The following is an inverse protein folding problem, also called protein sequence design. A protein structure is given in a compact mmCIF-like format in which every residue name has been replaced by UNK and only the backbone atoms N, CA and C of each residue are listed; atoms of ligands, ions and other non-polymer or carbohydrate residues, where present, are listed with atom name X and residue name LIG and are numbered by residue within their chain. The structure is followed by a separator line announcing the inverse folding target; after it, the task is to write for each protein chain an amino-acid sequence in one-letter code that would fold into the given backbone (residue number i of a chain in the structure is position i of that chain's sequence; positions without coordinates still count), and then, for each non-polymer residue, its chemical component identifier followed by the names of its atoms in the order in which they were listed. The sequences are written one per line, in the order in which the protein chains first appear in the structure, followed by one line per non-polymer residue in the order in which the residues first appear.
data_IF_332221609112
#
_entry.id   IF_332221609112
#
_cell.length_a   1.000
_cell.length_b   1.000
_cell.length_c   1.000
_cell.angle_alpha   90.00
_cell.angle_beta   90.00
_cell.angle_gamma   90.00
#
_symmetry.space_group_name_H-M   'P 1'
#
loop_
_entity.id
_entity.type
_entity.pdbx_description
1 polymer ?
#
# COMPACT_ATOMS: atom_id res chain seq x y z
N UNK A 1 -17.71 44.16 52.41
CA UNK A 1 -18.16 42.55 52.24
C UNK A 1 -17.94 42.13 51.26
N UNK A 2 -16.81 41.19 51.30
CA UNK A 2 -16.70 40.15 50.09
C UNK A 2 -17.89 38.98 50.30
N UNK A 3 -18.46 39.28 49.10
CA UNK A 3 -19.56 38.06 48.24
C UNK A 3 -18.45 36.75 48.09
N UNK A 4 -18.06 35.54 48.79
CA UNK A 4 -18.06 34.54 49.08
C UNK A 4 -19.04 33.81 48.45
N UNK A 5 -19.47 33.89 46.85
CA UNK A 5 -20.29 33.01 46.54
C UNK A 5 -19.35 31.65 46.86
N UNK A 6 -20.47 30.40 46.62
CA UNK A 6 -19.95 29.46 47.44
C UNK A 6 -19.36 28.46 46.39
N UNK A 7 -17.85 28.89 47.47
CA UNK A 7 -16.66 28.32 46.74
C UNK A 7 -17.16 26.64 46.87
N UNK A 8 -17.43 25.76 45.74
CA UNK A 8 -17.30 24.41 45.44
C UNK A 8 -15.77 23.55 45.36
N UNK A 9 -14.88 24.39 45.37
CA UNK A 9 -13.74 24.00 44.94
C UNK A 9 -12.70 24.74 45.42
N UNK A 10 -11.33 24.06 46.09
CA UNK A 10 -10.33 25.93 46.17
C UNK A 10 -9.63 26.03 44.92
N UNK A 11 -8.96 26.88 44.78
CA UNK A 11 -8.31 27.63 43.78
C UNK A 11 -7.27 26.49 43.29
N UNK A 12 -6.82 25.59 43.81
CA UNK A 12 -5.66 25.13 43.77
C UNK A 12 -6.34 23.91 42.89
N UNK A 13 -7.21 23.37 43.26
CA UNK A 13 -8.22 22.42 42.24
C UNK A 13 -8.91 22.45 41.51
N UNK A 14 -8.90 23.93 41.02
CA UNK A 14 -9.63 24.77 39.99
C UNK A 14 -8.38 24.86 38.87
N UNK A 15 -7.05 24.95 39.40
CA UNK A 15 -6.80 25.32 38.50
C UNK A 15 -5.73 24.12 38.21
N UNK A 16 -6.02 22.74 38.91
CA UNK A 16 -5.04 21.73 38.46
C UNK A 16 -6.21 20.26 38.52
N UNK A 17 -7.29 20.83 37.96
CA UNK A 17 -8.72 19.91 37.75
C UNK A 17 -7.76 18.86 36.32
N UNK A 18 -7.99 17.73 37.17
CA UNK A 18 -7.87 16.62 36.14
C UNK A 18 -9.16 15.83 35.28
N UNK A 19 -10.10 16.17 36.18
CA UNK A 19 -11.57 15.44 35.53
C UNK A 19 -11.83 15.45 34.20
N UNK A 20 -13.05 14.91 33.87
CA UNK A 20 -13.38 15.13 32.37
C UNK A 20 -13.83 16.14 32.22
N UNK A 21 -13.85 17.12 31.42
CA UNK A 21 -14.42 18.39 31.26
C UNK A 21 -15.33 17.51 30.46
N UNK A 22 -16.63 18.50 29.92
CA UNK A 22 -18.04 17.33 29.88
C UNK A 22 -18.48 19.16 28.97
N UNK A 23 -18.90 19.29 27.28
CA UNK A 23 -19.32 20.76 26.98
C UNK A 23 -20.65 20.93 27.19
N UNK A 24 -21.36 21.85 26.83
CA UNK A 24 -23.32 22.60 26.69
C UNK A 24 -23.40 21.39 25.75
N UNK A 25 -23.02 20.64 24.85
CA UNK A 25 -24.14 19.55 24.54
C UNK A 25 -24.14 18.54 24.81
N UNK A 26 -22.76 17.70 26.15
CA UNK A 26 -23.03 16.71 26.70
C UNK A 26 -21.71 15.99 26.10
N UNK A 27 -21.07 16.62 25.20
CA UNK A 27 -19.99 15.90 24.40
C UNK A 27 -18.92 16.02 25.46
N UNK A 28 -17.91 14.74 25.56
CA UNK A 28 -16.71 14.99 26.38
C UNK A 28 -15.62 15.97 25.64
N UNK A 29 -14.99 16.81 26.12
CA UNK A 29 -13.74 17.74 25.65
C UNK A 29 -12.30 16.93 25.63
N UNK A 30 -12.30 16.52 24.66
CA UNK A 30 -10.91 15.71 23.80
C UNK A 30 -9.91 17.10 23.74
N UNK A 31 -8.91 17.35 24.37
CA UNK A 31 -8.12 18.04 24.46
C UNK A 31 -7.20 16.97 22.93
N UNK A 32 -7.16 18.02 22.08
CA UNK A 32 -6.53 17.43 20.68
C UNK A 32 -4.99 17.91 21.44
N UNK A 33 -4.18 16.92 21.71
CA UNK A 33 -2.68 17.00 21.58
C UNK A 33 -2.22 16.92 20.48
N UNK A 34 -1.16 17.81 19.94
CA UNK A 34 -0.43 17.80 18.58
C UNK A 34 0.48 16.58 18.92
N UNK A 35 0.23 15.51 18.83
CA UNK A 35 1.07 14.65 18.83
C UNK A 35 1.29 13.44 17.70
N UNK A 36 2.36 14.47 16.81
CA UNK A 36 3.80 13.91 16.49
C UNK A 36 3.46 12.98 15.22
N UNK A 37 3.65 13.41 14.09
CA UNK A 37 4.45 12.72 12.80
C UNK A 37 5.65 11.82 13.69
N UNK A 38 5.83 10.68 13.85
CA UNK A 38 6.95 9.43 14.13
C UNK A 38 6.48 7.80 14.17
N UNK A 39 6.41 7.64 12.99
CA UNK A 39 7.12 6.28 12.42
C UNK A 39 7.00 5.31 13.91
N UNK A 40 5.53 4.42 14.45
CA UNK A 40 5.65 3.20 14.69
C UNK A 40 4.86 2.49 14.04
N UNK A 41 5.19 1.39 13.79
CA UNK A 41 4.79 0.25 13.22
C UNK A 41 3.56 -0.80 14.22
N UNK A 42 2.55 -0.03 14.41
CA UNK A 42 1.57 -0.50 15.26
C UNK A 42 0.16 -1.27 14.77
N UNK A 43 -0.07 -2.28 14.16
CA UNK A 43 -0.83 -3.18 13.51
C UNK A 43 -1.98 -2.97 14.42
N UNK A 44 -2.76 -1.99 13.98
CA UNK A 44 -3.83 -1.93 14.80
C UNK A 44 -5.35 -2.00 14.06
N UNK A 45 -5.58 -3.14 14.46
CA UNK A 45 -6.87 -4.04 13.46
C UNK A 45 -7.99 -3.04 13.03
N UNK A 46 -7.86 -1.96 12.67
CA UNK A 46 -9.31 -1.49 12.11
C UNK A 46 -9.92 -1.98 10.80
N UNK A 47 -10.15 -3.41 10.96
CA UNK A 47 -10.51 -4.53 10.59
C UNK A 47 -11.99 -3.83 10.05
N UNK A 48 -12.54 -2.95 10.28
CA UNK A 48 -14.32 -2.71 10.54
C UNK A 48 -14.52 -1.36 9.85
N UNK A 49 -13.69 -0.65 8.91
CA UNK A 49 -14.02 0.46 8.24
C UNK A 49 -13.44 -0.21 6.69
N UNK A 50 -14.32 0.01 5.94
CA UNK A 50 -13.95 -0.98 4.74
C UNK A 50 -12.89 -0.03 3.36
N UNK A 51 -12.26 -0.82 3.73
CA UNK A 51 -10.81 0.25 2.80
C UNK A 51 -11.23 1.07 1.98
N UNK A 52 -10.40 2.07 2.35
CA UNK A 52 -10.76 3.25 1.35
C UNK A 52 -10.60 2.71 -0.21
N UNK A 53 -11.57 3.16 -1.10
CA UNK A 53 -11.19 2.71 -2.64
C UNK A 53 -10.37 2.88 -3.14
N UNK A 54 -9.40 3.77 -3.18
CA UNK A 54 -7.82 4.45 -3.08
C UNK A 54 -6.92 3.44 -3.32
N UNK A 55 -7.28 2.52 -1.91
CA UNK A 55 -6.23 1.43 -1.37
C UNK A 55 -6.62 -0.10 -1.80
N UNK A 56 -7.84 0.04 -2.23
CA UNK A 56 -8.51 -1.33 -2.86
C UNK A 56 -7.88 -1.46 -4.30
N UNK A 57 -7.80 0.10 -4.81
CA UNK A 57 -7.74 0.34 -6.30
C UNK A 57 -5.60 0.43 -6.84
N UNK A 58 -4.91 0.55 -5.55
CA UNK A 58 -3.54 0.77 -5.78
C UNK A 58 -2.80 -0.82 -5.62
N UNK A 59 -4.18 -1.80 -4.37
CA UNK A 59 -3.63 -2.87 -4.59
C UNK A 59 -3.99 -3.84 -5.87
N UNK A 60 -4.84 -3.90 -6.53
CA UNK A 60 -5.40 -3.74 -7.75
C UNK A 60 -4.59 -4.13 -8.91
N UNK A 61 -4.03 -2.36 -8.81
CA UNK A 61 -2.85 -2.48 -9.74
C UNK A 61 -1.64 -2.75 -9.67
N UNK A 62 -1.26 -2.80 -8.47
CA UNK A 62 0.31 -3.37 -8.40
C UNK A 62 -0.30 -5.04 -8.77
N UNK A 63 -1.00 -5.39 -8.70
CA UNK A 63 -1.11 -7.27 -8.94
C UNK A 63 -1.37 -7.26 -10.26
N UNK A 64 -2.38 -6.19 -10.54
CA UNK A 64 -2.72 -5.86 -12.08
C UNK A 64 -1.29 -6.02 -13.42
N UNK A 65 0.01 -4.88 -13.09
CA UNK A 65 1.37 -4.98 -13.37
C UNK A 65 1.72 -6.08 -13.16
N UNK A 66 1.78 -6.78 -12.34
CA UNK A 66 2.81 -7.98 -11.65
C UNK A 66 1.97 -9.01 -13.30
N UNK A 67 1.16 -9.49 -13.12
CA UNK A 67 0.36 -10.47 -13.75
C UNK A 67 0.53 -9.84 -15.40
N UNK A 68 0.82 -8.61 -15.72
CA UNK A 68 0.88 -8.09 -17.06
C UNK A 68 2.24 -8.47 -17.44
N UNK A 69 3.34 -8.31 -16.47
CA UNK A 69 4.69 -8.40 -16.62
C UNK A 69 4.96 -10.38 -16.89
N UNK A 70 4.36 -11.06 -16.31
CA UNK A 70 4.70 -12.51 -16.89
C UNK A 70 3.63 -12.50 -17.69
N UNK A 71 2.89 -12.28 -18.08
CA UNK A 71 2.09 -12.65 -19.59
C UNK A 71 2.85 -11.72 -20.40
N UNK A 72 3.35 -11.00 -20.36
CA UNK A 72 4.22 -10.32 -21.09
C UNK A 72 5.44 -11.36 -21.73
N UNK A 73 5.96 -11.27 -20.57
CA UNK A 73 7.44 -12.47 -20.16
C UNK A 73 6.57 -13.85 -21.05
N UNK A 74 6.20 -14.17 -20.55
CA UNK A 74 5.81 -15.79 -20.97
C UNK A 74 5.16 -15.50 -22.57
N UNK A 75 4.41 -14.50 -23.25
CA UNK A 75 4.01 -14.15 -24.60
C UNK A 75 5.17 -14.11 -25.40
N UNK A 76 6.20 -13.09 -24.96
CA UNK A 76 7.42 -13.31 -25.59
C UNK A 76 8.25 -14.23 -25.59
N UNK A 77 7.99 -15.39 -24.99
CA UNK A 77 9.36 -16.64 -24.67
C UNK A 77 8.42 -17.53 -25.72
N UNK A 78 7.24 -17.80 -25.75
CA UNK A 78 6.06 -18.27 -26.65
C UNK A 78 6.01 -17.86 -27.69
N UNK A 79 6.40 -16.64 -28.20
CA UNK A 79 6.44 -15.83 -29.63
C UNK A 79 7.99 -16.32 -30.51
N UNK A 80 8.47 -16.03 -28.84
CA UNK A 80 10.20 -16.13 -29.60
C UNK A 80 10.57 -17.45 -29.73
N UNK A 81 9.94 -18.41 -29.33
CA UNK A 81 10.32 -20.01 -29.86
C UNK A 81 10.80 -20.35 -31.10
N UNK A 82 8.87 -20.55 -31.65
CA UNK A 82 9.09 -20.66 -33.04
C UNK A 82 10.05 -19.81 -33.86
N UNK A 83 10.57 -18.73 -33.85
CA UNK A 83 11.58 -17.83 -34.56
C UNK A 83 12.71 -18.48 -34.48
N UNK A 84 13.12 -19.22 -33.38
CA UNK A 84 14.30 -19.46 -32.78
C UNK A 84 14.64 -20.70 -33.67
N UNK A 85 13.02 -21.71 -33.29
CA UNK A 85 13.42 -22.83 -34.44
C UNK A 85 13.39 -22.96 -35.17
N UNK A 86 12.97 -21.88 -36.04
CA UNK A 86 12.63 -21.52 -37.47
C UNK A 86 14.23 -21.15 -38.13
N UNK A 87 14.84 -20.00 -37.10
CA UNK A 87 16.02 -19.92 -37.97
C UNK A 87 16.91 -21.15 -37.64
N UNK A 88 16.90 -22.23 -36.43
CA UNK A 88 17.70 -23.44 -36.41
C UNK A 88 17.64 -24.45 -37.39
N UNK A 89 16.57 -24.55 -38.26
CA UNK A 89 16.06 -25.16 -39.19
C UNK A 89 17.19 -24.94 -40.46
N UNK A 90 16.91 -23.30 -40.74
CA UNK A 90 17.33 -22.75 -41.77
C UNK A 90 19.16 -23.00 -42.03
N UNK A 91 19.77 -22.90 -40.90
CA UNK A 91 20.88 -23.09 -40.54
C UNK A 91 21.14 -24.80 -40.39
N UNK A 92 20.40 -25.67 -40.60
CA UNK A 92 20.49 -26.93 -40.46
C UNK A 92 20.10 -27.55 -42.08
N UNK A 93 19.72 -26.65 -42.28
CA UNK A 93 19.20 -27.10 -44.54
C UNK A 93 21.00 -26.34 -45.21
N UNK A 94 21.22 -24.80 -44.68
CA UNK A 94 22.36 -24.79 -45.17
C UNK A 94 23.90 -25.31 -45.08
N UNK A 95 23.59 -26.21 -43.57
CA UNK A 95 25.05 -26.72 -43.26
C UNK A 95 24.91 -27.89 -44.37
N UNK A 96 23.65 -28.66 -44.38
CA UNK A 96 23.85 -29.52 -45.03
C UNK A 96 23.86 -29.43 -46.90
N UNK A 97 23.43 -28.47 -47.19
CA UNK A 97 23.42 -28.07 -48.77
C UNK A 97 25.32 -27.70 -48.31
N UNK A 98 25.68 -26.69 -47.91
CA UNK A 98 26.91 -26.85 -47.96
C UNK A 98 28.27 -27.75 -47.80
N UNK A 99 27.66 -28.86 -47.08
CA UNK A 99 28.46 -30.30 -47.02
C UNK A 99 28.34 -30.94 -47.91
N UNK A 100 27.41 -31.10 -49.06
CA UNK A 100 26.66 -31.69 -50.23
C UNK A 100 27.96 -30.65 -51.21
N UNK A 101 27.49 -29.29 -51.05
CA UNK A 101 27.98 -28.72 -52.55
C UNK A 101 29.73 -28.86 -52.36
N UNK A 102 30.44 -29.09 -51.17
CA UNK A 102 31.91 -29.21 -50.78
C UNK A 102 32.84 -30.53 -51.07
N UNK A 103 31.93 -31.85 -51.26
CA UNK A 103 31.87 -33.33 -51.14
C UNK A 103 31.94 -33.28 -53.01
N UNK A 104 31.32 -32.07 -53.66
CA UNK A 104 31.11 -32.76 -54.99
C UNK A 104 32.18 -31.77 -55.45
#
# INVERSE_FOLDING_TARGET
MESRGASVLSDDERDNFKGQTINEDGSVYEEKKPEQEESQSNFHIYMTHGLPLRIKLAIGFIVFCVLAIIISALGFLILALPYLLGGAVIVLVYQIVKSLLRRH
#
